data_IF_992045190074
#
_entry.id   IF_992045190074
#
_cell.length_a   1.000
_cell.length_b   1.000
_cell.length_c   1.000
_cell.angle_alpha   90.00
_cell.angle_beta   90.00
_cell.angle_gamma   90.00
#
_symmetry.space_group_name_H-M   'P 1'
#
loop_
_entity.id
_entity.type
_entity.pdbx_description
1 polymer ?
#
# COMPACT_ATOMS: atom_id res chain seq x y z
N UNK A 1 -2.08 6.95 -2.72
CA UNK A 1 -0.92 6.62 -3.19
C UNK A 1 0.48 6.84 -2.71
N UNK A 2 1.50 6.17 -2.98
CA UNK A 2 2.71 5.97 -2.17
C UNK A 2 3.84 5.80 -3.37
N UNK A 3 4.30 6.44 -3.99
CA UNK A 3 5.77 6.23 -5.03
C UNK A 3 6.89 5.23 -4.23
N UNK A 4 7.49 4.42 -5.02
CA UNK A 4 8.07 3.53 -4.47
C UNK A 4 9.61 4.36 -5.00
N UNK A 5 10.26 4.24 -4.41
CA UNK A 5 11.59 4.90 -4.19
C UNK A 5 11.80 5.65 -5.20
N UNK A 6 10.50 7.05 -5.67
CA UNK A 6 10.95 7.77 -6.46
C UNK A 6 12.34 8.36 -6.88
N UNK A 7 12.50 9.09 -7.62
CA UNK A 7 14.04 10.05 -7.72
C UNK A 7 13.65 10.76 -7.59
N UNK A 8 12.96 12.06 -7.19
CA UNK A 8 12.48 13.17 -6.66
C UNK A 8 12.07 13.39 -5.47
N UNK A 9 13.02 14.37 -4.57
CA UNK A 9 12.66 14.91 -2.91
C UNK A 9 11.55 15.31 -2.68
N UNK A 10 10.78 15.83 -3.51
CA UNK A 10 9.52 16.40 -3.48
C UNK A 10 8.00 15.61 -3.53
N UNK A 11 8.31 14.43 -3.69
CA UNK A 11 7.60 13.15 -3.94
C UNK A 11 6.93 13.22 -2.25
N UNK A 12 5.56 12.70 -1.85
CA UNK A 12 4.84 12.54 -0.74
C UNK A 12 3.62 11.64 -0.65
N UNK A 13 3.52 10.53 -0.30
CA UNK A 13 2.62 10.11 0.12
C UNK A 13 1.11 10.48 0.10
N UNK A 14 -0.04 10.08 -0.90
CA UNK A 14 -1.10 11.13 -1.21
C UNK A 14 -2.28 10.13 -0.63
N UNK A 15 -3.18 10.45 0.75
CA UNK A 15 -4.43 10.05 0.87
C UNK A 15 -5.62 10.84 -0.21
N UNK A 16 -6.20 9.95 -0.78
CA UNK A 16 -7.39 10.47 -1.58
C UNK A 16 -9.28 10.10 -1.29
N UNK A 17 -9.90 10.34 -1.10
CA UNK A 17 -11.19 9.72 -1.16
C UNK A 17 -11.50 8.69 -1.77
N UNK A 18 -12.15 7.93 -1.11
CA UNK A 18 -12.07 6.49 -1.32
C UNK A 18 -13.01 6.68 -2.61
N UNK A 19 -14.13 7.20 -3.25
CA UNK A 19 -14.55 7.48 -4.58
C UNK A 19 -13.99 8.10 -5.46
N UNK A 20 -12.50 8.28 -5.07
CA UNK A 20 -11.44 8.74 -6.85
C UNK A 20 -11.40 7.19 -7.85
N UNK A 21 -11.52 7.58 -8.59
CA UNK A 21 -10.80 6.73 -9.67
C UNK A 21 -9.47 7.46 -10.12
N UNK A 22 -8.35 6.25 -9.87
CA UNK A 22 -7.27 6.53 -9.82
C UNK A 22 -6.36 5.36 -11.09
N UNK A 23 -6.04 6.44 -12.34
CA UNK A 23 -5.21 6.23 -13.54
C UNK A 23 -3.78 6.06 -13.60
N UNK A 24 -2.95 4.79 -13.37
CA UNK A 24 -1.80 4.84 -13.51
C UNK A 24 -1.56 4.21 -14.91
N UNK A 25 -0.61 4.79 -15.64
CA UNK A 25 -0.28 5.11 -16.75
C UNK A 25 1.71 4.81 -17.21
N UNK A 26 1.75 3.69 -17.94
CA UNK A 26 3.52 3.62 -17.98
C UNK A 26 3.77 5.05 -18.88
N UNK A 27 5.26 5.16 -18.57
CA UNK A 27 5.36 6.55 -19.28
C UNK A 27 5.82 5.86 -21.03
N UNK A 28 5.64 6.48 -21.68
CA UNK A 28 5.52 6.66 -23.41
C UNK A 28 7.10 6.01 -23.68
N UNK A 29 7.43 4.88 -24.49
CA UNK A 29 9.28 4.54 -24.70
C UNK A 29 9.69 3.81 -23.64
N UNK A 30 9.02 3.40 -22.26
CA UNK A 30 9.38 2.62 -21.51
C UNK A 30 9.22 1.23 -22.32
N UNK A 31 10.78 0.33 -22.47
CA UNK A 31 10.62 -0.63 -23.00
C UNK A 31 10.79 -1.89 -22.09
N UNK A 32 10.83 -1.96 -20.99
CA UNK A 32 10.63 -3.21 -20.36
C UNK A 32 9.58 -3.27 -19.83
N UNK A 33 9.02 -4.76 -19.51
CA UNK A 33 7.92 -5.34 -18.88
C UNK A 33 7.70 -4.82 -17.78
N UNK A 34 6.37 -3.88 -17.29
CA UNK A 34 6.14 -3.62 -16.10
C UNK A 34 5.35 -4.46 -15.57
N UNK A 35 5.60 -4.76 -14.38
CA UNK A 35 5.29 -5.56 -13.40
C UNK A 35 4.19 -5.15 -12.34
N UNK A 36 2.68 -5.79 -12.46
CA UNK A 36 1.43 -5.27 -11.47
C UNK A 36 1.38 -6.37 -10.84
N UNK A 37 1.51 -6.47 -9.37
CA UNK A 37 0.93 -7.44 -8.61
C UNK A 37 -0.64 -6.98 -7.52
N UNK A 38 -1.55 -7.42 -7.25
CA UNK A 38 -2.17 -7.17 -6.48
C UNK A 38 -2.05 -8.53 -5.30
N UNK A 39 -2.52 -7.71 -3.96
CA UNK A 39 -2.60 -8.96 -2.34
C UNK A 39 -0.86 -9.38 -2.72
N UNK A 40 0.27 -8.87 -3.29
CA UNK A 40 1.52 -9.82 -3.13
C UNK A 40 1.26 -11.23 -4.05
N UNK A 41 0.21 -11.54 -4.87
CA UNK A 41 0.35 -12.45 -5.48
C UNK A 41 0.97 -12.11 -6.61
N UNK A 42 1.51 -13.75 -7.39
CA UNK A 42 2.13 -13.77 -8.81
C UNK A 42 1.62 -12.63 -9.63
N UNK A 43 2.54 -11.61 -10.02
CA UNK A 43 1.98 -10.38 -10.99
C UNK A 43 1.95 -10.51 -12.22
N UNK A 44 1.07 -9.20 -13.19
CA UNK A 44 0.99 -9.45 -14.37
C UNK A 44 1.75 -9.05 -14.81
N UNK A 45 1.92 -8.80 -16.08
CA UNK A 45 2.65 -7.25 -16.95
C UNK A 45 1.87 -6.81 -17.50
N UNK A 46 2.18 -5.49 -17.69
CA UNK A 46 1.58 -4.11 -18.35
C UNK A 46 1.94 -3.99 -19.69
N UNK A 47 1.08 -4.26 -20.97
CA UNK A 47 2.02 -3.83 -22.44
C UNK A 47 1.67 -2.35 -22.25
N UNK A 48 2.32 -2.25 -23.64
CA UNK A 48 2.30 -0.90 -24.08
C UNK A 48 0.71 -0.07 -24.45
N UNK A 49 0.52 0.84 -23.97
CA UNK A 49 -0.51 1.52 -24.06
C UNK A 49 -1.76 1.04 -22.85
N UNK A 50 -1.48 0.08 -22.31
CA UNK A 50 -2.01 -0.43 -20.86
C UNK A 50 -2.41 0.45 -19.78
N UNK A 51 -3.47 0.39 -18.91
CA UNK A 51 -3.22 1.17 -17.41
C UNK A 51 -3.55 0.64 -16.39
N UNK A 52 -3.19 0.46 -15.12
CA UNK A 52 -3.81 0.19 -14.34
C UNK A 52 -5.08 1.09 -13.56
N UNK A 53 -6.06 0.57 -13.46
CA UNK A 53 -7.53 1.75 -13.14
C UNK A 53 -7.85 0.74 -11.67
N UNK A 54 -7.35 1.92 -10.34
CA UNK A 54 -7.69 1.65 -8.96
C UNK A 54 -8.80 2.62 -8.39
N UNK A 55 -10.04 1.77 -8.70
CA UNK A 55 -11.25 2.61 -7.40
C UNK A 55 -11.82 1.51 -6.74
N UNK A 56 -12.72 2.34 -5.92
CA UNK A 56 -13.30 1.25 -4.92
C UNK A 56 -14.55 -0.25 -5.51
N UNK A 57 -14.49 -1.11 -4.89
CA UNK A 57 -15.22 -2.61 -5.33
C UNK A 57 -16.64 -1.62 -4.84
N UNK A 58 -17.28 -2.26 -5.62
CA UNK A 58 -18.30 -2.82 -5.14
C UNK A 58 -18.99 -3.17 -4.23
N UNK A 59 -18.97 -4.33 -4.04
CA UNK A 59 -18.42 -5.75 -2.85
C UNK A 59 -17.28 -5.50 -1.75
N UNK A 60 -17.82 -5.90 -0.51
CA UNK A 60 -17.06 -5.51 0.52
C UNK A 60 -16.28 -7.28 0.95
N UNK A 61 -15.11 -7.27 1.31
CA UNK A 61 -14.79 -8.42 2.28
C UNK A 61 -15.53 -8.25 3.45
N UNK A 62 -16.46 -9.21 3.93
CA UNK A 62 -16.34 -9.60 5.43
C UNK A 62 -15.49 -10.04 6.30
N UNK A 63 -15.46 -9.47 7.37
CA UNK A 63 -14.14 -10.14 8.21
C UNK A 63 -14.72 -10.08 9.25
N UNK A 64 -14.64 -11.07 10.13
CA UNK A 64 -15.29 -11.86 11.69
C UNK A 64 -13.92 -11.28 12.29
N UNK A 65 -14.39 -10.95 13.56
CA UNK A 65 -12.99 -10.53 14.29
C UNK A 65 -13.19 -11.17 15.75
N UNK A 66 -12.36 -12.23 16.02
CA UNK A 66 -12.52 -12.84 17.13
C UNK A 66 -11.78 -12.55 18.21
N UNK A 67 -12.26 -12.20 19.46
CA UNK A 67 -11.49 -11.42 20.54
C UNK A 67 -11.34 -9.96 20.30
N UNK A 68 -11.15 -9.31 21.67
CA UNK A 68 -11.63 -7.75 22.29
C UNK A 68 -10.46 -7.39 21.85
N UNK A 69 -9.29 -7.51 21.18
CA UNK A 69 -8.34 -6.59 20.89
C UNK A 69 -8.18 -5.78 19.52
N UNK A 70 -8.45 -4.18 19.92
CA UNK A 70 -8.70 -3.38 18.75
C UNK A 70 -7.34 -3.18 17.73
N UNK A 71 -7.96 -2.24 16.97
CA UNK A 71 -6.88 -1.74 15.38
C UNK A 71 -5.84 -1.72 16.55
N UNK A 72 -5.21 -0.41 16.96
CA UNK A 72 -4.72 -0.03 17.83
C UNK A 72 -3.47 -0.99 18.83
N UNK A 73 -4.44 -2.19 19.48
CA UNK A 73 -3.89 -2.78 20.18
C UNK A 73 -2.80 -3.49 19.33
N UNK A 74 -3.28 -4.45 18.38
CA UNK A 74 -3.01 -5.28 17.27
C UNK A 74 -1.79 -4.61 16.28
N UNK A 75 -1.55 -3.10 16.61
CA UNK A 75 -0.79 -2.21 15.60
C UNK A 75 0.77 -2.35 16.59
N UNK A 76 0.27 -1.64 18.01
CA UNK A 76 1.45 -1.53 18.87
C UNK A 76 2.07 -3.29 19.21
N UNK A 77 1.52 -3.71 19.56
CA UNK A 77 1.84 -5.37 19.19
C UNK A 77 2.86 -5.64 18.64
N UNK A 78 2.04 -5.32 17.04
CA UNK A 78 2.93 -6.03 15.93
C UNK A 78 4.17 -5.02 15.05
N UNK A 79 4.25 -4.28 15.58
CA UNK A 79 5.04 -3.03 15.21
C UNK A 79 6.14 -2.83 16.69
N UNK A 80 6.17 -3.61 17.97
CA UNK A 80 6.54 -2.59 18.81
C UNK A 80 6.42 -1.25 18.94
N UNK A 81 5.32 -0.62 18.63
CA UNK A 81 5.40 0.82 18.69
C UNK A 81 4.76 1.27 19.67
N UNK A 82 5.79 1.97 20.37
CA UNK A 82 5.52 3.03 21.75
C UNK A 82 6.24 1.85 22.43
N UNK A 83 7.26 0.68 22.37
CA UNK A 83 7.66 -0.11 22.96
C UNK A 83 9.38 0.55 24.07
N UNK A 84 9.33 0.96 24.79
CA UNK A 84 10.31 1.68 25.72
C UNK A 84 11.43 0.48 26.17
N UNK A 85 11.30 -0.96 26.09
CA UNK A 85 11.86 -2.05 26.98
C UNK A 85 13.54 -1.94 26.37
N UNK A 86 13.57 -0.98 25.51
CA UNK A 86 15.20 -0.89 24.75
C UNK A 86 15.73 0.56 25.38
N UNK A 87 14.88 1.31 26.18
CA UNK A 87 15.89 2.47 26.53
C UNK A 87 15.81 2.23 27.76
N UNK A 88 15.01 1.72 28.85
CA UNK A 88 15.66 1.12 30.65
C UNK A 88 17.26 -0.04 30.86
N UNK A 89 16.65 -0.35 29.24
CA UNK A 89 18.69 -1.79 29.93
C UNK A 89 20.04 -1.20 29.79
N UNK A 90 19.89 0.17 29.52
CA UNK A 90 21.31 0.97 29.74
C UNK A 90 20.96 2.41 30.87
N UNK A 91 20.75 1.72 32.35
CA UNK A 91 20.66 2.46 33.13
C UNK A 91 21.26 1.28 34.39
#
# INVERSE_FOLDING_TARGET
VTPIAAHTLAVRPLVVPATYHIVIEPIAGWADDLLVSFDGQTGTTLAPGESVDVRRADHRVCLIRLGGDGFFSRMRQKLHWGDLSDREAVG
#
